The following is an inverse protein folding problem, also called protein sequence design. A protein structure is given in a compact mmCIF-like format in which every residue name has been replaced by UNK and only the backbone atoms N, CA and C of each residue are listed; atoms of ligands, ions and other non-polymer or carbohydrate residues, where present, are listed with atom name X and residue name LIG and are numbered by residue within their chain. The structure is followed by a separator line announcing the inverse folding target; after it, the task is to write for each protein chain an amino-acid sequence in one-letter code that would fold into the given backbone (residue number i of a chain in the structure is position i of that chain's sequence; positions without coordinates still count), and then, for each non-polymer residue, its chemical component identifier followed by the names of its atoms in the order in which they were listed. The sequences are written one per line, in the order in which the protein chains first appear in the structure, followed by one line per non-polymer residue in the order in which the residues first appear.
data_IF_480157259555
#
_entry.id   IF_480157259555
#
_cell.length_a   1.000
_cell.length_b   1.000
_cell.length_c   1.000
_cell.angle_alpha   90.00
_cell.angle_beta   90.00
_cell.angle_gamma   90.00
#
_symmetry.space_group_name_H-M   'P 1'
#
loop_
_entity.id
_entity.type
_entity.pdbx_description
1 polymer ?
#
# COMPACT_ATOMS: atom_id res chain seq x y z
N UNK A 1 -6.23 -2.51 12.24
CA UNK A 1 -5.65 -2.39 11.30
C UNK A 1 -3.85 -1.64 11.51
N UNK A 2 -4.32 -0.74 12.33
CA UNK A 2 -2.94 0.08 12.88
C UNK A 2 -1.63 -1.17 13.01
N UNK A 3 -2.16 -2.50 14.16
CA UNK A 3 -1.35 -3.73 14.27
C UNK A 3 -0.75 -4.33 13.07
N UNK A 4 -1.43 -4.35 12.11
CA UNK A 4 -1.05 -5.15 10.71
C UNK A 4 0.47 -4.23 10.11
N UNK A 5 0.12 -2.86 9.93
CA UNK A 5 0.86 -1.91 9.53
C UNK A 5 2.27 -1.98 10.46
N UNK A 6 2.57 -2.02 11.35
CA UNK A 6 3.45 -2.17 12.12
C UNK A 6 4.54 -3.53 12.13
N UNK A 7 3.69 -4.24 11.14
CA UNK A 7 4.76 -5.31 10.76
C UNK A 7 5.30 -5.48 9.80
N UNK A 8 4.84 -4.17 8.82
CA UNK A 8 5.10 -3.94 7.34
C UNK A 8 6.86 -3.20 7.75
N UNK A 9 7.82 -3.24 6.63
CA UNK A 9 8.83 -2.66 6.52
C UNK A 9 8.57 -1.35 6.63
N UNK A 10 9.73 0.01 7.23
CA UNK A 10 9.62 1.13 7.65
C UNK A 10 8.90 1.74 6.29
N UNK A 11 9.98 1.20 5.07
CA UNK A 11 9.47 1.60 3.37
C UNK A 11 8.46 1.44 2.68
N UNK A 12 8.01 0.27 3.49
CA UNK A 12 6.17 0.18 3.16
C UNK A 12 5.44 0.79 3.94
N UNK A 13 5.67 1.08 5.20
CA UNK A 13 4.90 1.46 5.81
C UNK A 13 4.57 3.34 5.49
N UNK A 14 5.89 3.53 5.39
CA UNK A 14 5.68 5.50 4.48
C UNK A 14 4.77 5.55 3.18
N UNK A 15 5.47 4.73 2.52
CA UNK A 15 4.46 4.76 1.17
C UNK A 15 3.08 4.44 1.78
N UNK A 16 2.23 3.93 2.34
CA UNK A 16 1.40 3.76 2.84
C UNK A 16 0.31 4.94 3.26
N UNK A 17 1.13 5.56 4.10
CA UNK A 17 1.16 6.62 4.75
C UNK A 17 0.64 7.74 4.10
N UNK A 18 1.82 7.90 3.42
CA UNK A 18 1.71 9.21 2.30
C UNK A 18 0.49 8.87 0.86
N UNK A 19 0.08 7.63 0.84
CA UNK A 19 -0.94 7.60 -0.39
C UNK A 19 -2.15 7.47 0.35
N UNK A 20 -2.50 7.36 1.65
CA UNK A 20 -3.62 7.01 2.47
C UNK A 20 -4.02 8.27 3.01
N UNK A 21 -3.35 8.88 3.56
CA UNK A 21 -3.31 10.44 4.28
C UNK A 21 -3.28 11.37 3.63
N UNK A 22 -2.21 11.89 2.46
CA UNK A 22 -2.27 13.26 2.20
C UNK A 22 -2.47 13.07 0.58
N UNK A 23 -3.37 12.16 0.18
CA UNK A 23 -3.86 11.15 -0.94
C UNK A 23 -2.87 11.40 -2.04
N UNK A 24 -1.57 11.53 -1.92
CA UNK A 24 -0.34 11.57 -2.93
C UNK A 24 -0.61 10.59 -4.17
N UNK A 25 -0.36 10.90 -5.35
CA UNK A 25 -0.06 10.25 -6.32
C UNK A 25 1.38 9.67 -6.30
N UNK A 26 1.47 8.71 -7.44
CA UNK A 26 2.71 7.86 -7.39
C UNK A 26 3.66 8.66 -8.03
N UNK A 27 3.63 10.07 -8.90
CA UNK A 27 4.87 10.78 -8.61
C UNK A 27 5.09 11.83 -7.66
N UNK A 28 4.63 12.24 -6.61
CA UNK A 28 4.23 12.82 -5.62
C UNK A 28 4.71 11.70 -4.15
N UNK A 29 4.45 10.75 -4.33
CA UNK A 29 5.08 9.84 -3.02
C UNK A 29 6.43 9.59 -3.88
N UNK A 30 6.71 9.45 -5.32
CA UNK A 30 8.00 9.55 -5.96
C UNK A 30 9.25 10.48 -5.26
N UNK A 31 8.74 12.02 -5.73
CA UNK A 31 9.03 12.57 -4.87
C UNK A 31 9.22 13.10 -3.15
N UNK A 32 8.82 12.66 -2.35
CA UNK A 32 8.87 12.49 -1.40
C UNK A 32 10.11 11.15 -0.66
N UNK A 33 9.96 10.56 -1.88
CA UNK A 33 10.77 9.13 -1.18
C UNK A 33 12.12 9.83 -1.72
N UNK A 34 12.53 10.01 -2.66
CA UNK A 34 13.62 10.66 -3.33
C UNK A 34 14.03 9.62 -4.63
N UNK A 35 13.00 8.48 -5.16
CA UNK A 35 13.03 8.14 -5.81
C UNK A 35 12.35 8.23 -7.22
N UNK A 36 12.36 7.65 -8.15
CA UNK A 36 11.66 7.23 -9.51
C UNK A 36 10.46 6.65 -9.55
N UNK A 37 9.49 7.49 -10.45
CA UNK A 37 7.89 6.85 -10.08
C UNK A 37 7.54 5.34 -10.02
N UNK A 38 8.05 4.61 -11.40
CA UNK A 38 8.51 3.49 -11.35
C UNK A 38 9.09 2.76 -10.19
N UNK A 39 9.65 3.42 -9.49
CA UNK A 39 10.07 2.52 -8.12
C UNK A 39 9.26 2.53 -7.38
N UNK A 40 8.55 3.80 -6.82
CA UNK A 40 7.32 4.00 -5.92
C UNK A 40 5.71 3.84 -6.50
N UNK A 41 5.30 3.69 -7.34
CA UNK A 41 4.22 2.41 -8.14
C UNK A 41 4.39 0.75 -7.33
N UNK A 42 6.06 0.57 -7.61
CA UNK A 42 6.01 -0.87 -7.20
C UNK A 42 6.37 -1.20 -5.98
N UNK A 43 6.55 -0.09 -4.84
CA UNK A 43 6.73 -0.32 -3.80
C UNK A 43 5.26 -0.16 -2.95
N UNK A 44 4.45 0.82 -3.51
CA UNK A 44 2.99 0.73 -3.28
C UNK A 44 2.06 -0.42 -3.23
N UNK A 45 2.20 -1.17 -4.71
CA UNK A 45 1.57 -2.06 -4.63
C UNK A 45 2.56 -3.41 -3.81
N UNK A 46 3.48 -3.50 -3.64
CA UNK A 46 4.29 -4.15 -2.45
C UNK A 46 3.55 -3.95 -1.18
N UNK A 47 3.50 -2.71 -0.42
CA UNK A 47 3.82 -2.21 0.26
C UNK A 47 1.96 -3.12 0.77
N UNK A 48 0.95 -2.70 -0.67
CA UNK A 48 -0.29 -3.20 -0.49
C UNK A 48 -0.70 -4.56 -0.28
N UNK A 49 -0.05 -5.13 -0.90
CA UNK A 49 -0.15 -6.78 -0.91
C UNK A 49 0.32 -7.17 0.15
N UNK A 50 1.67 -7.12 1.02
CA UNK A 50 2.20 -7.13 2.34
C UNK A 50 0.93 -7.42 3.42
N UNK A 51 0.25 -5.61 3.44
CA UNK A 51 -0.42 -5.46 4.38
C UNK A 51 -1.94 -6.29 3.86
N UNK A 52 -2.15 -6.95 3.45
CA UNK A 52 -3.19 -7.10 3.27
C UNK A 52 -2.83 -8.79 3.56
N UNK A 53 -1.71 -9.14 3.43
CA UNK A 53 -1.41 -10.80 4.09
C UNK A 53 -1.34 -10.48 5.37
N UNK A 54 -0.63 -9.07 5.85
CA UNK A 54 -0.63 -9.32 7.35
C UNK A 54 -2.12 -9.27 7.70
N UNK A 55 -2.82 -8.18 7.52
CA UNK A 55 -4.15 -8.75 7.48
C UNK A 55 -5.05 -9.88 7.78
N UNK A 56 -5.07 -10.39 6.69
CA UNK A 56 -5.09 -12.36 6.65
C UNK A 56 -4.43 -13.08 7.68
N UNK A 57 -3.52 -12.83 7.99
CA UNK A 57 -2.80 -13.59 8.81
C UNK A 57 -3.37 -13.22 10.60
N UNK A 58 -3.71 -11.88 10.85
CA UNK A 58 -4.55 -11.47 12.32
C UNK A 58 -5.77 -12.45 12.23
N UNK A 59 -6.66 -12.44 10.66
CA UNK A 59 -7.54 -12.30 10.76
C UNK A 59 -8.37 -14.07 11.09
N UNK A 60 -8.59 -14.17 11.87
CA UNK A 60 -8.69 -15.63 12.01
C UNK A 60 -9.77 -16.62 10.82
N UNK A 61 -9.51 -17.61 10.48
CA UNK A 61 -9.89 -18.09 8.92
C UNK A 61 -11.76 -17.63 8.74
N UNK A 62 -12.41 -17.64 9.21
CA UNK A 62 -13.78 -17.45 9.12
C UNK A 62 -13.99 -15.92 8.00
N UNK A 63 -13.32 -15.18 7.39
CA UNK A 63 -13.52 -14.19 6.34
C UNK A 63 -12.77 -14.16 5.06
N UNK A 64 -12.59 -15.30 4.58
CA UNK A 64 -11.90 -15.36 3.23
C UNK A 64 -12.89 -14.66 1.79
N UNK A 65 -14.06 -14.21 1.67
CA UNK A 65 -14.97 -13.75 1.06
C UNK A 65 -14.90 -12.26 0.62
N UNK A 66 -14.01 -11.69 0.19
CA UNK A 66 -14.20 -10.27 -0.35
C UNK A 66 -12.65 -10.01 -1.20
N UNK A 67 -12.68 -9.96 -2.13
CA UNK A 67 -11.46 -9.47 -2.96
C UNK A 67 -12.40 -8.61 -4.15
N UNK A 68 -12.28 -7.47 -3.89
CA UNK A 68 -12.49 -5.91 -4.86
C UNK A 68 -11.42 -5.88 -5.90
N UNK A 69 -11.95 -5.65 -7.25
CA UNK A 69 -10.59 -5.55 -8.23
C UNK A 69 -10.49 -4.24 -8.03
N UNK A 70 -9.08 -3.94 -8.24
CA UNK A 70 -8.35 -3.09 -8.15
C UNK A 70 -8.49 -1.76 -9.80
N UNK A 71 -9.44 -1.10 -9.53
CA UNK A 71 -9.71 -0.17 -11.12
C UNK A 71 -8.59 0.71 -11.21
N UNK A 72 -7.92 0.76 -12.48
CA UNK A 72 -7.32 1.60 -12.89
C UNK A 72 -7.46 2.88 -13.92
N UNK A 73 -6.96 3.49 -12.37
CA UNK A 73 -6.94 5.46 -12.95
C UNK A 73 -5.96 5.62 -13.85
N UNK A 74 -6.12 5.56 -15.49
CA UNK A 74 -5.51 6.29 -16.10
C UNK A 74 -5.82 7.95 -16.37
N UNK A 75 -4.79 8.54 -16.02
CA UNK A 75 -4.71 10.19 -16.32
C UNK A 75 -4.00 10.48 -17.64
N UNK A 76 -4.65 10.54 -18.51
CA UNK A 76 -4.06 11.04 -20.33
C UNK A 76 -3.78 12.21 -20.17
#
# INVERSE_FOLDING_TARGET
MHEALTRLSPGDQEVLRLTAWEELGVDEVAAALGCGSRAAAMRLHRARRRLRAEIDRMRPAAAADATVPKERHCHG
#
